data_IF_827742673439
#
_entry.id   IF_827742673439
#
_cell.length_a   1.000
_cell.length_b   1.000
_cell.length_c   1.000
_cell.angle_alpha   90.00
_cell.angle_beta   90.00
_cell.angle_gamma   90.00
#
_symmetry.space_group_name_H-M   'P 1'
#
loop_
_entity.id
_entity.type
_entity.pdbx_description
1 polymer ?
#
# COMPACT_ATOMS: atom_id res chain seq x y z
N UNK A 1 7.33 -31.79 18.49
CA UNK A 1 7.13 -30.02 18.60
C UNK A 1 6.08 -30.08 19.10
N UNK A 2 5.50 -28.92 19.79
CA UNK A 2 4.16 -28.95 20.09
C UNK A 2 4.08 -27.31 19.11
N UNK A 3 2.89 -27.36 18.12
CA UNK A 3 2.96 -26.52 17.56
C UNK A 3 2.44 -25.38 18.29
N UNK A 4 2.26 -23.97 17.72
CA UNK A 4 1.36 -23.01 18.95
C UNK A 4 -0.52 -23.14 18.46
N UNK A 5 -1.22 -22.93 18.94
CA UNK A 5 -2.46 -22.86 19.16
C UNK A 5 -2.93 -22.04 17.74
N UNK A 6 -3.78 -21.81 17.34
CA UNK A 6 -4.23 -20.63 16.45
C UNK A 6 -4.75 -19.38 16.95
N UNK A 7 -5.52 -19.57 18.47
CA UNK A 7 -5.53 -18.40 19.23
C UNK A 7 -4.66 -17.52 19.11
N UNK A 8 -3.08 -18.50 19.62
CA UNK A 8 -2.46 -17.74 20.66
C UNK A 8 -1.51 -17.29 19.38
N UNK A 9 -1.46 -17.23 17.91
CA UNK A 9 -0.89 -16.83 16.95
C UNK A 9 -1.89 -15.41 16.62
N UNK A 10 -3.05 -15.54 17.08
CA UNK A 10 -4.24 -14.16 16.38
C UNK A 10 -4.10 -13.26 17.95
N UNK A 11 -3.86 -13.95 18.59
CA UNK A 11 -3.71 -12.86 19.76
C UNK A 11 -2.23 -12.00 19.50
N UNK A 12 -1.23 -12.77 19.27
CA UNK A 12 0.09 -12.12 18.65
C UNK A 12 -0.02 -11.20 17.84
N UNK A 13 -1.00 -11.81 16.64
CA UNK A 13 -0.90 -10.76 15.55
C UNK A 13 -1.47 -9.57 15.80
N UNK A 14 -2.73 -9.67 16.55
CA UNK A 14 -3.44 -8.23 17.17
C UNK A 14 -2.50 -7.96 18.20
N UNK A 15 -1.30 -7.97 19.18
CA UNK A 15 -0.98 -7.32 19.89
C UNK A 15 0.11 -6.50 19.15
N UNK A 16 0.86 -7.24 18.29
CA UNK A 16 1.86 -6.66 17.08
C UNK A 16 1.41 -5.98 16.31
N UNK A 17 0.07 -5.47 15.87
CA UNK A 17 -0.15 -4.91 15.28
C UNK A 17 -0.81 -3.47 16.25
N UNK A 18 -1.34 -2.97 16.94
CA UNK A 18 -1.52 -2.21 17.86
C UNK A 18 -0.56 -1.81 18.64
N UNK A 19 0.78 -2.54 18.50
CA UNK A 19 1.68 -2.02 19.71
C UNK A 19 2.38 -0.83 18.53
N UNK A 20 2.85 -1.31 16.96
CA UNK A 20 3.51 -0.72 15.92
C UNK A 20 2.49 0.25 15.32
N UNK A 21 1.37 0.65 15.80
CA UNK A 21 0.36 1.33 15.60
C UNK A 21 0.41 2.57 16.68
N UNK A 22 0.57 2.09 17.93
CA UNK A 22 0.65 3.26 19.02
C UNK A 22 1.83 3.91 18.93
N UNK A 23 3.08 3.15 18.75
CA UNK A 23 4.48 4.10 18.36
C UNK A 23 4.39 4.81 16.68
N UNK A 24 3.57 4.41 15.97
CA UNK A 24 3.60 5.57 15.10
C UNK A 24 2.47 6.23 15.36
N UNK A 25 1.29 6.61 16.01
CA UNK A 25 0.99 7.84 16.14
C UNK A 25 1.84 8.39 17.48
N UNK A 26 1.92 7.93 18.61
CA UNK A 26 2.60 8.71 19.82
C UNK A 26 3.94 9.71 18.74
N UNK A 27 4.55 9.37 17.31
CA UNK A 27 5.44 10.15 17.06
C UNK A 27 7.08 9.39 17.30
N UNK A 28 7.16 8.11 18.10
CA UNK A 28 7.76 7.54 18.70
C UNK A 28 8.95 6.35 17.66
N UNK A 29 7.96 6.03 16.77
CA UNK A 29 8.18 4.90 15.82
C UNK A 29 9.60 5.25 14.81
N UNK A 30 10.51 4.49 15.24
CA UNK A 30 11.70 4.33 14.19
C UNK A 30 11.50 4.28 13.01
N UNK A 31 12.46 4.43 11.50
CA UNK A 31 12.70 3.41 10.16
C UNK A 31 12.16 2.51 10.58
N UNK A 32 12.72 1.77 11.75
CA UNK A 32 12.64 -0.09 11.61
C UNK A 32 11.19 0.12 12.19
N UNK A 33 10.73 0.63 12.78
CA UNK A 33 8.97 0.21 13.02
C UNK A 33 7.89 0.34 12.15
N UNK A 34 8.59 1.48 11.45
CA UNK A 34 7.93 1.64 9.71
C UNK A 34 7.67 0.64 9.16
N UNK A 35 9.50 0.05 8.71
CA UNK A 35 9.57 -1.06 8.20
C UNK A 35 8.93 -2.31 8.46
N UNK A 36 8.86 -2.39 9.50
CA UNK A 36 8.11 -3.76 10.43
C UNK A 36 6.81 -3.72 10.33
N UNK A 37 6.05 -2.63 10.34
CA UNK A 37 4.44 -2.51 10.15
C UNK A 37 4.44 -2.45 8.61
N UNK A 38 5.37 -2.06 7.59
CA UNK A 38 4.81 -2.40 6.33
C UNK A 38 4.93 -3.38 5.50
N UNK A 39 5.58 -4.13 6.26
CA UNK A 39 6.14 -5.52 5.70
C UNK A 39 4.85 -6.66 6.53
N UNK A 40 4.76 -6.43 8.06
CA UNK A 40 3.43 -7.09 8.77
C UNK A 40 2.01 -6.54 7.80
N UNK A 41 1.66 -5.47 7.23
CA UNK A 41 0.74 -5.01 6.30
C UNK A 41 0.69 -6.05 5.00
N UNK A 42 1.80 -6.32 3.94
CA UNK A 42 2.52 -6.55 3.17
C UNK A 42 1.63 -8.32 3.52
N UNK A 43 2.36 -9.02 4.55
CA UNK A 43 2.28 -10.14 5.34
C UNK A 43 1.11 -11.03 5.01
N UNK A 44 0.37 -9.88 5.55
CA UNK A 44 -1.14 -10.31 6.25
C UNK A 44 -2.26 -9.68 4.59
N UNK A 45 -1.62 -9.45 3.71
CA UNK A 45 -2.25 -9.27 2.56
C UNK A 45 -2.92 -7.59 1.72
N UNK A 46 -2.54 -7.43 3.29
CA UNK A 46 -3.16 -5.62 3.17
C UNK A 46 -2.12 -5.12 2.17
N UNK A 47 -2.20 -4.92 1.43
CA UNK A 47 -1.31 -4.14 0.52
C UNK A 47 -2.12 -2.68 -0.22
N UNK A 48 -1.37 -1.68 -0.20
CA UNK A 48 -1.93 -0.56 -0.94
C UNK A 48 -2.30 -0.64 -2.28
N UNK A 49 -3.22 -1.50 -3.03
CA UNK A 49 -3.60 -0.77 -4.42
C UNK A 49 -3.37 0.13 -4.39
N UNK A 50 -2.43 0.49 -5.51
CA UNK A 50 -1.83 1.86 -5.77
C UNK A 50 -3.12 2.10 -7.19
N UNK A 51 -3.46 0.98 -7.66
CA UNK A 51 -4.31 1.14 -8.68
C UNK A 51 -5.42 1.50 -8.79
N UNK A 52 -6.08 2.43 -7.33
CA UNK A 52 -7.23 3.19 -7.77
C UNK A 52 -7.39 4.37 -7.14
N UNK A 53 -6.30 5.58 -7.26
CA UNK A 53 -6.72 6.77 -7.29
C UNK A 53 -7.42 7.18 -8.38
N UNK A 54 -8.99 7.31 -8.00
CA UNK A 54 -9.62 7.72 -9.01
C UNK A 54 -9.50 9.14 -9.56
N UNK A 55 -8.67 10.27 -8.77
CA UNK A 55 -8.09 11.27 -9.40
C UNK A 55 -7.20 11.57 -10.29
N UNK A 56 -6.33 10.51 -10.62
CA UNK A 56 -5.61 10.07 -11.29
C UNK A 56 -6.05 9.23 -12.66
N UNK A 57 -6.79 8.57 -12.52
CA UNK A 57 -7.68 7.80 -13.65
C UNK A 57 -8.59 8.95 -14.33
N UNK A 58 -8.98 9.70 -13.86
CA UNK A 58 -9.91 10.98 -14.21
C UNK A 58 -9.05 11.98 -14.86
N UNK A 59 -8.16 12.00 -14.87
CA UNK A 59 -7.11 13.19 -14.82
C UNK A 59 -6.57 12.59 -16.86
N UNK A 60 -6.07 11.24 -15.98
CA UNK A 60 -5.72 10.46 -17.90
C UNK A 60 -7.29 10.75 -18.97
N UNK A 61 -8.26 10.35 -18.38
CA UNK A 61 -9.28 10.60 -19.08
C UNK A 61 -9.90 11.98 -19.84
N UNK A 62 -9.09 12.61 -19.34
CA UNK A 62 -9.68 14.32 -19.61
C UNK A 62 -8.69 15.20 -20.86
N UNK A 63 -7.37 13.53 -20.36
CA UNK A 63 -6.35 14.50 -22.02
C UNK A 63 -7.02 13.53 -23.49
N UNK A 64 -6.86 14.80 -24.46
CA UNK A 64 -7.19 13.96 -26.01
C UNK A 64 -5.89 13.25 -25.92
N UNK A 65 -6.73 11.90 -26.49
CA UNK A 65 -5.43 10.97 -27.74
C UNK A 65 -5.13 11.51 -28.68
N UNK A 66 -3.69 12.23 -28.52
CA UNK A 66 -2.60 11.97 -29.48
C UNK A 66 -2.89 11.65 -30.29
N UNK A 67 -3.07 10.89 -31.47
CA UNK A 67 -2.68 9.88 -32.49
C UNK A 67 -1.96 11.49 -33.48
N UNK A 68 -0.40 11.33 -33.84
CA UNK A 68 0.09 11.55 -34.32
C UNK A 68 -0.25 11.42 -35.94
N UNK A 69 -1.40 12.14 -35.98
CA UNK A 69 -1.92 12.11 -37.68
C UNK A 69 -1.34 13.61 -38.26
N UNK A 70 0.10 13.59 -38.67
CA UNK A 70 0.86 14.59 -39.58
C UNK A 70 1.16 13.94 -40.62
N UNK A 71 -0.20 13.81 -41.71
CA UNK A 71 -0.12 14.11 -42.72
C UNK A 71 0.17 15.44 -43.81
N UNK A 72 1.64 15.29 -43.17
CA UNK A 72 2.05 16.39 -44.56
C UNK A 72 2.17 16.41 -45.54
N UNK A 73 0.72 17.06 -45.97
CA UNK A 73 0.54 17.16 -47.52
C UNK A 73 1.29 18.58 -48.29
N UNK A 74 2.51 18.46 -49.46
CA UNK A 74 3.55 19.10 -49.93
C UNK A 74 2.56 19.78 -50.53
N UNK A 75 2.65 20.83 -51.18
CA UNK A 75 1.96 21.75 -51.91
C UNK A 75 2.65 22.58 -52.51
#
# INVERSE_FOLDING_TARGET
>A
MSSATKDLMELLHGTVAQELLDRIKAGDATAADFSNAIKFLKDNGIEAQMSKNPGVTSLAEQFPSFTDDDEHVAH
#
